data_IF_883682607079
#
_entry.id   IF_883682607079
#
_cell.length_a   1.000
_cell.length_b   1.000
_cell.length_c   1.000
_cell.angle_alpha   90.00
_cell.angle_beta   90.00
_cell.angle_gamma   90.00
#
_symmetry.space_group_name_H-M   'P 1'
#
loop_
_entity.id
_entity.type
_entity.pdbx_description
1 polymer ?
#
# COMPACT_ATOMS: atom_id res chain seq x y z
N UNK A 1 -16.82 -44.67 36.10
CA UNK A 1 -18.00 -44.56 37.23
C UNK A 1 -18.68 -43.15 36.59
N UNK A 2 -19.99 -43.01 36.66
CA UNK A 2 -21.32 -42.41 36.84
C UNK A 2 -21.11 -41.32 35.94
N UNK A 3 -21.68 -40.87 34.42
CA UNK A 3 -22.78 -40.25 34.27
C UNK A 3 -24.02 -39.50 34.70
N UNK A 4 -24.58 -38.37 34.47
CA UNK A 4 -25.46 -37.86 34.52
C UNK A 4 -25.90 -36.81 33.40
N UNK A 5 -26.35 -37.72 32.53
CA UNK A 5 -27.41 -37.33 31.29
C UNK A 5 -28.76 -36.44 31.80
N UNK A 6 -29.10 -35.56 31.54
CA UNK A 6 -30.88 -34.84 31.24
C UNK A 6 -30.94 -33.99 30.31
N UNK A 7 -31.39 -34.04 29.16
CA UNK A 7 -32.81 -33.69 28.39
C UNK A 7 -33.52 -33.58 28.92
N UNK A 8 -33.96 -32.60 27.59
CA UNK A 8 -35.49 -31.82 27.20
C UNK A 8 -36.63 -31.88 28.10
N UNK A 9 -37.38 -30.73 27.82
CA UNK A 9 -38.77 -30.92 27.21
C UNK A 9 -39.44 -29.32 27.02
N UNK A 10 -40.01 -29.66 25.50
CA UNK A 10 -40.68 -29.37 25.06
C UNK A 10 -42.14 -28.92 25.90
N UNK A 11 -43.00 -27.65 25.81
CA UNK A 11 -44.74 -27.84 25.89
C UNK A 11 -45.41 -26.56 25.24
N UNK A 12 -46.20 -26.73 24.23
CA UNK A 12 -47.51 -25.99 23.58
C UNK A 12 -48.27 -25.75 24.58
N UNK A 13 -48.73 -24.57 24.56
CA UNK A 13 -50.35 -24.20 24.54
C UNK A 13 -50.82 -23.12 23.82
N UNK A 14 -51.56 -23.84 22.77
CA UNK A 14 -52.86 -22.86 21.75
C UNK A 14 -53.65 -21.89 22.77
N UNK A 15 -54.25 -20.85 22.85
CA UNK A 15 -55.89 -20.64 22.91
C UNK A 15 -55.86 -18.92 22.05
N UNK A 16 -56.93 -19.36 21.49
CA UNK A 16 -57.99 -18.24 20.21
C UNK A 16 -58.41 -17.44 20.97
N UNK A 17 -58.86 -15.90 20.45
CA UNK A 17 -59.83 -15.65 20.73
C UNK A 17 -59.87 -14.05 19.77
N UNK A 18 -61.05 -14.81 18.96
CA UNK A 18 -61.68 -13.81 17.61
C UNK A 18 -62.57 -12.72 18.88
N UNK A 19 -61.97 -11.40 18.37
CA UNK A 19 -63.26 -10.14 18.03
C UNK A 19 -62.85 -9.24 16.91
N UNK A 20 -63.82 -9.39 16.16
CA UNK A 20 -64.46 -8.31 14.91
C UNK A 20 -64.56 -7.16 15.94
N UNK A 21 -64.29 -5.84 15.36
CA UNK A 21 -65.03 -4.66 14.95
C UNK A 21 -64.11 -3.75 14.48
N UNK A 22 -64.69 -3.31 13.12
CA UNK A 22 -65.29 -2.10 12.52
C UNK A 22 -64.24 -1.20 11.66
N UNK A 23 -63.96 -1.27 10.32
CA UNK A 23 -63.75 0.25 9.57
C UNK A 23 -63.61 1.35 9.77
N UNK A 24 -63.01 2.33 9.71
CA UNK A 24 -62.30 3.44 9.56
C UNK A 24 -61.54 3.90 8.90
N UNK A 25 -61.97 3.69 7.57
CA UNK A 25 -60.79 3.99 6.76
C UNK A 25 -60.56 5.71 6.67
N UNK A 26 -59.77 5.81 6.93
CA UNK A 26 -58.58 7.91 7.35
C UNK A 26 -57.63 7.09 5.83
N UNK A 27 -57.73 7.49 5.05
CA UNK A 27 -57.14 8.01 4.20
C UNK A 27 -56.02 8.83 4.06
N UNK A 28 -54.88 8.44 4.91
CA UNK A 28 -53.61 9.65 4.97
C UNK A 28 -52.84 9.07 3.81
N UNK A 29 -52.44 9.81 2.19
CA UNK A 29 -51.87 9.63 1.98
C UNK A 29 -50.39 10.65 2.06
N UNK A 30 -49.90 9.90 2.95
CA UNK A 30 -48.10 9.87 3.13
C UNK A 30 -47.52 9.82 1.69
N UNK A 31 -47.14 11.17 1.53
CA UNK A 31 -46.09 11.30 0.34
C UNK A 31 -44.90 10.49 0.89
N UNK A 32 -43.94 9.65 1.02
CA UNK A 32 -43.02 9.30 1.15
C UNK A 32 -42.02 10.13 0.08
N UNK A 33 -41.49 11.54 0.07
CA UNK A 33 -40.51 11.76 -1.05
C UNK A 33 -39.51 11.47 -0.23
N UNK A 34 -39.42 10.01 -0.71
CA UNK A 34 -38.15 9.41 -0.86
C UNK A 34 -36.99 10.18 -1.66
N UNK A 35 -36.27 10.79 -0.57
CA UNK A 35 -35.54 11.95 -0.94
C UNK A 35 -33.99 10.77 -1.52
N UNK A 36 -34.67 10.74 -2.61
CA UNK A 36 -33.12 10.41 -2.91
C UNK A 36 -31.70 11.00 -3.07
N UNK A 37 -31.07 11.08 -1.94
CA UNK A 37 -29.89 11.42 -2.00
C UNK A 37 -28.93 11.20 -2.73
N UNK A 38 -28.79 11.43 -3.66
CA UNK A 38 -28.02 11.38 -5.04
C UNK A 38 -26.66 10.87 -4.15
N UNK A 39 -26.23 9.91 -3.38
CA UNK A 39 -24.55 10.12 -2.86
C UNK A 39 -23.44 10.40 -3.92
N UNK A 40 -23.25 11.63 -4.27
CA UNK A 40 -22.50 12.21 -5.40
C UNK A 40 -21.22 11.00 -5.02
N UNK A 41 -20.44 9.74 -5.70
CA UNK A 41 -19.64 9.59 -5.59
C UNK A 41 -18.37 10.28 -5.40
N UNK A 42 -17.30 10.50 -4.85
CA UNK A 42 -16.67 11.35 -4.76
C UNK A 42 -14.92 10.46 -5.25
N UNK A 43 -14.44 10.59 -6.37
CA UNK A 43 -12.91 10.18 -6.59
C UNK A 43 -12.42 9.85 -5.13
N UNK A 44 -11.93 9.09 -4.68
CA UNK A 44 -10.80 8.83 -4.35
C UNK A 44 -9.00 10.42 -4.48
N UNK A 45 -8.43 10.39 -3.91
CA UNK A 45 -7.36 10.98 -4.29
C UNK A 45 -5.88 10.18 -4.30
N UNK A 46 -5.25 9.68 -4.69
CA UNK A 46 -3.87 8.99 -4.50
C UNK A 46 -2.95 9.65 -4.93
N UNK A 47 -1.84 9.31 -3.89
CA UNK A 47 -0.99 9.78 -3.69
C UNK A 47 0.29 8.85 -4.12
N UNK A 48 1.47 9.21 -4.87
CA UNK A 48 2.55 7.72 -4.66
C UNK A 48 3.98 8.64 -4.29
N UNK A 49 4.63 8.33 -3.15
CA UNK A 49 5.73 8.78 -2.75
C UNK A 49 6.64 7.29 -3.00
N UNK A 50 7.84 7.97 -3.47
CA UNK A 50 9.23 6.95 -3.99
C UNK A 50 10.03 7.12 -2.28
N UNK A 51 10.50 5.92 -2.34
CA UNK A 51 11.46 6.41 -0.56
C UNK A 51 12.82 5.91 -0.81
N UNK A 52 13.83 6.38 -0.11
CA UNK A 52 15.07 5.61 -0.41
C UNK A 52 15.39 4.89 0.59
N UNK A 53 14.69 4.27 1.37
CA UNK A 53 15.13 3.32 2.19
C UNK A 53 15.98 4.03 3.02
N UNK A 54 17.71 3.28 3.67
CA UNK A 54 18.32 3.78 4.91
C UNK A 54 19.10 5.10 4.28
N UNK A 55 18.84 5.46 2.83
CA UNK A 55 19.44 6.85 2.80
C UNK A 55 18.97 7.95 3.27
N UNK A 56 17.35 7.79 3.28
CA UNK A 56 16.78 8.83 4.35
C UNK A 56 17.61 9.36 5.91
N UNK A 57 18.53 8.19 6.32
CA UNK A 57 18.88 8.15 7.48
C UNK A 57 20.24 9.50 7.46
N UNK A 58 21.08 9.59 6.29
CA UNK A 58 22.04 10.19 5.90
C UNK A 58 22.05 11.58 4.84
N UNK A 59 21.01 11.64 4.21
CA UNK A 59 20.13 12.50 3.30
C UNK A 59 19.70 13.98 3.71
N UNK A 60 20.46 15.05 3.08
CA UNK A 60 19.93 16.30 4.13
C UNK A 60 18.57 16.56 3.36
N UNK A 61 18.41 16.10 2.25
CA UNK A 61 17.24 16.92 1.29
C UNK A 61 16.21 16.22 0.97
N UNK A 62 16.32 14.52 1.66
CA UNK A 62 15.16 13.72 1.51
C UNK A 62 15.07 12.85 2.86
N UNK A 63 15.71 13.53 3.84
CA UNK A 63 15.64 13.01 5.18
C UNK A 63 14.13 12.54 5.76
N UNK A 64 13.96 11.74 7.10
CA UNK A 64 13.06 11.44 8.31
C UNK A 64 12.22 12.38 7.97
N UNK A 65 12.57 14.04 8.19
CA UNK A 65 11.70 14.97 9.10
C UNK A 65 10.76 15.40 7.44
N UNK A 66 11.61 15.62 6.36
CA UNK A 66 10.99 15.85 4.93
C UNK A 66 10.05 14.81 5.04
N UNK A 67 10.02 13.25 5.10
CA UNK A 67 9.32 12.54 4.91
C UNK A 67 7.99 12.92 5.37
N UNK A 68 8.03 12.95 6.46
CA UNK A 68 7.07 13.14 8.01
C UNK A 68 5.96 14.55 7.62
N UNK A 69 6.95 15.79 7.18
CA UNK A 69 6.50 16.68 6.85
C UNK A 69 5.18 16.85 5.35
N UNK A 70 6.01 15.58 4.62
CA UNK A 70 5.13 15.14 3.44
C UNK A 70 3.53 14.19 4.36
N UNK A 71 3.76 13.72 4.81
CA UNK A 71 2.77 12.89 5.26
C UNK A 71 1.89 13.61 6.01
N UNK A 72 2.25 15.18 6.89
CA UNK A 72 1.52 16.01 7.54
C UNK A 72 0.52 16.69 6.19
N UNK A 73 1.42 17.08 5.74
CA UNK A 73 0.91 18.18 4.37
C UNK A 73 -0.12 17.60 3.45
N UNK A 74 -0.19 15.89 3.30
CA UNK A 74 -0.51 15.49 2.55
C UNK A 74 -1.97 14.85 3.00
N UNK A 75 -2.00 14.66 4.75
CA UNK A 75 -3.00 14.25 5.46
C UNK A 75 -3.72 13.28 4.64
N UNK A 76 -3.26 12.11 5.00
CA UNK A 76 -3.59 10.88 4.32
C UNK A 76 -5.13 10.41 5.22
N UNK A 77 -6.18 9.81 4.53
CA UNK A 77 -6.69 9.04 5.47
C UNK A 77 -6.11 7.51 5.38
N UNK A 78 -5.75 7.15 4.60
CA UNK A 78 -4.52 5.79 4.24
C UNK A 78 -3.30 5.87 3.74
N UNK A 79 -2.62 5.18 4.61
CA UNK A 79 -0.97 5.05 4.35
C UNK A 79 -0.69 3.69 3.53
N UNK A 80 -0.34 3.29 2.32
CA UNK A 80 0.12 1.99 2.14
C UNK A 80 1.18 2.23 1.98
N UNK A 81 1.81 1.15 2.71
CA UNK A 81 3.44 0.94 2.93
C UNK A 81 3.96 -0.78 2.41
N UNK A 82 5.25 -0.84 2.58
CA UNK A 82 6.01 -1.76 1.51
C UNK A 82 6.46 -2.71 3.04
N UNK A 83 5.45 -2.87 3.83
CA UNK A 83 5.59 -3.47 4.87
C UNK A 83 5.00 -4.83 4.39
N UNK A 84 5.25 -5.95 4.35
CA UNK A 84 4.84 -7.44 4.67
C UNK A 84 3.31 -7.70 5.50
N UNK A 85 2.66 -8.01 4.90
CA UNK A 85 1.18 -8.13 5.58
C UNK A 85 1.11 -9.09 7.03
N UNK A 86 1.83 -9.50 7.06
CA UNK A 86 2.41 -10.83 8.43
C UNK A 86 3.12 -10.50 9.01
N UNK A 87 3.75 -8.73 9.09
CA UNK A 87 5.20 -8.00 9.76
C UNK A 87 3.94 -6.75 10.64
N UNK A 88 3.61 -6.43 10.32
CA UNK A 88 3.08 -5.22 10.26
C UNK A 88 2.43 -4.91 11.46
N UNK A 89 1.41 -5.68 12.05
CA UNK A 89 1.25 -5.84 13.83
C UNK A 89 1.67 -6.10 14.75
N UNK A 90 3.23 -6.88 14.05
CA UNK A 90 4.19 -7.39 15.46
C UNK A 90 5.21 -6.44 15.42
N UNK A 91 5.41 -5.22 14.49
CA UNK A 91 6.39 -4.32 14.53
C UNK A 91 6.31 -3.11 14.90
N UNK A 92 4.60 -2.89 14.86
CA UNK A 92 3.92 -2.20 15.37
C UNK A 92 3.44 -1.72 16.30
N UNK A 93 3.27 -2.83 17.25
CA UNK A 93 3.49 -3.08 18.73
C UNK A 93 4.44 -3.09 19.13
N UNK A 94 5.67 -3.75 18.62
CA UNK A 94 6.95 -3.33 19.00
C UNK A 94 7.14 -1.95 19.35
N UNK A 95 6.98 -1.27 18.13
CA UNK A 95 6.97 0.32 18.40
C UNK A 95 6.17 1.17 19.29
N UNK A 96 5.02 0.76 19.81
CA UNK A 96 4.28 1.22 20.53
C UNK A 96 4.40 0.85 22.11
N UNK A 97 5.06 -0.03 21.88
CA UNK A 97 5.43 -0.73 24.00
C UNK A 97 7.03 0.18 23.92
N UNK A 98 7.92 -0.32 23.25
CA UNK A 98 9.28 0.06 23.41
C UNK A 98 9.58 1.21 22.43
N UNK A 99 9.25 2.16 21.88
CA UNK A 99 9.54 3.15 20.74
C UNK A 99 10.51 2.63 19.77
N UNK A 100 10.70 1.13 19.81
CA UNK A 100 11.76 0.75 18.86
C UNK A 100 10.54 -0.54 17.81
N UNK A 101 11.40 -0.70 16.70
CA UNK A 101 10.98 -1.80 15.75
C UNK A 101 11.67 -2.77 15.64
N UNK A 102 12.33 -4.37 16.34
CA UNK A 102 13.53 -5.29 16.18
C UNK A 102 13.01 -6.19 15.02
N UNK A 103 11.60 -6.15 14.38
CA UNK A 103 11.13 -6.98 13.65
C UNK A 103 12.14 -7.03 12.21
N UNK A 104 13.06 -7.81 11.71
CA UNK A 104 14.41 -8.00 10.68
C UNK A 104 13.90 -6.76 9.79
N UNK A 105 12.37 -7.62 8.76
CA UNK A 105 11.58 -7.24 7.38
C UNK A 105 11.03 -5.86 7.73
N UNK A 106 10.90 -5.28 8.36
CA UNK A 106 10.38 -3.71 8.66
C UNK A 106 11.48 -2.48 9.12
N UNK A 107 12.19 -2.92 10.39
CA UNK A 107 13.40 -2.09 10.46
C UNK A 107 14.53 -1.44 9.71
N UNK A 108 14.09 -2.32 8.75
CA UNK A 108 15.45 -1.81 7.56
C UNK A 108 14.59 -0.58 6.82
N UNK A 109 13.38 0.04 7.02
CA UNK A 109 12.43 1.08 6.76
C UNK A 109 12.64 2.10 7.51
N UNK A 110 13.61 3.04 7.83
CA UNK A 110 13.42 3.98 8.44
C UNK A 110 12.48 4.81 8.23
N UNK A 111 12.03 4.80 6.97
CA UNK A 111 10.70 6.05 6.94
C UNK A 111 9.05 5.75 7.60
N UNK A 112 9.54 3.95 7.72
CA UNK A 112 8.22 3.59 9.11
C UNK A 112 8.78 3.79 9.74
N UNK A 113 9.55 3.03 10.20
CA UNK A 113 9.78 3.24 11.99
C UNK A 113 9.86 4.52 12.48
N UNK A 114 10.65 5.71 11.85
CA UNK A 114 11.18 6.89 12.60
C UNK A 114 9.91 7.73 11.57
N UNK A 115 9.73 8.08 10.81
CA UNK A 115 8.38 8.79 9.77
C UNK A 115 7.39 8.21 10.44
N UNK A 116 6.74 7.00 10.00
CA UNK A 116 5.15 6.71 9.47
C UNK A 116 4.52 6.64 11.15
N UNK A 117 5.25 5.24 11.64
CA UNK A 117 4.78 4.97 13.42
C UNK A 117 5.02 6.16 14.13
N UNK A 118 5.84 7.30 14.34
CA UNK A 118 5.10 8.25 15.04
C UNK A 118 4.61 9.00 14.85
N UNK A 119 4.10 9.19 13.85
CA UNK A 119 3.09 9.86 13.38
C UNK A 119 1.72 9.79 13.56
N UNK A 120 1.44 8.56 13.75
CA UNK A 120 -0.06 7.95 14.75
C UNK A 120 0.04 8.56 15.41
N UNK A 121 0.49 8.68 16.58
CA UNK A 121 0.58 9.83 17.90
C UNK A 121 -0.48 11.00 17.70
N UNK A 122 0.09 11.47 16.47
CA UNK A 122 -0.30 12.67 16.09
C UNK A 122 -1.66 12.95 15.21
N UNK A 123 -1.92 11.74 14.20
CA UNK A 123 -2.47 12.31 13.08
C UNK A 123 -3.55 10.99 12.94
N UNK A 124 -4.74 10.65 12.73
CA UNK A 124 -5.05 9.65 12.19
C UNK A 124 -5.83 9.79 11.20
N UNK A 125 -4.80 8.40 10.67
CA UNK A 125 -4.72 7.76 9.25
C UNK A 125 -4.60 6.28 10.25
N UNK A 126 -5.04 5.23 8.98
CA UNK A 126 -4.79 3.68 8.78
C UNK A 126 -3.70 3.33 8.08
N UNK A 127 -2.64 2.77 8.61
CA UNK A 127 -1.57 1.87 7.84
C UNK A 127 -2.15 0.47 7.08
N UNK A 128 -1.24 1.00 6.13
CA UNK A 128 -2.16 -0.65 5.32
C UNK A 128 -0.89 -1.50 4.79
N UNK A 129 -0.34 -2.80 5.38
CA UNK A 129 0.83 -3.35 4.33
C UNK A 129 0.52 -3.92 3.18
N UNK A 130 1.13 -3.38 2.25
CA UNK A 130 0.99 -3.73 1.22
C UNK A 130 2.16 -4.46 0.16
N UNK A 131 3.37 -4.77 0.92
CA UNK A 131 4.79 -6.09 0.33
C UNK A 131 3.61 -7.14 0.10
N UNK A 132 4.21 -7.53 -1.19
CA UNK A 132 4.20 -8.94 -2.07
C UNK A 132 4.99 -9.30 -1.51
N UNK A 133 6.43 -9.53 -0.99
CA UNK A 133 7.35 -10.18 -0.28
C UNK A 133 7.37 -11.31 0.19
N UNK A 134 7.18 -12.68 0.07
CA UNK A 134 7.27 -13.76 1.17
C UNK A 134 8.93 -13.95 1.26
N UNK A 135 9.02 -14.16 2.68
CA UNK A 135 10.37 -15.45 3.02
C UNK A 135 11.11 -16.15 1.88
N UNK A 136 9.83 -16.88 1.72
CA UNK A 136 10.29 -18.09 0.74
C UNK A 136 10.43 -17.37 -1.10
N UNK A 137 10.24 -16.31 -1.54
CA UNK A 137 10.22 -15.64 -2.23
C UNK A 137 11.88 -15.12 -2.91
N UNK A 138 11.89 -14.23 -1.35
CA UNK A 138 12.96 -13.73 -1.41
C UNK A 138 14.36 -14.93 -1.18
N UNK A 139 14.24 -15.67 -0.42
CA UNK A 139 15.22 -17.19 -0.38
C UNK A 139 15.34 -17.60 -1.80
N UNK A 140 14.38 -18.15 -2.67
CA UNK A 140 14.56 -18.62 -3.74
C UNK A 140 14.77 -17.41 -4.90
N UNK A 141 14.62 -16.08 -4.97
CA UNK A 141 15.20 -15.22 -5.51
C UNK A 141 16.75 -15.02 -5.33
N UNK A 142 17.43 -15.12 -4.28
CA UNK A 142 19.11 -14.63 -3.64
C UNK A 142 19.55 -16.00 -4.40
N UNK A 143 18.69 -17.19 -4.02
CA UNK A 143 19.62 -18.52 -4.62
C UNK A 143 19.88 -18.12 -5.87
N UNK A 144 18.08 -18.43 -7.19
CA UNK A 144 18.56 -18.40 -8.27
C UNK A 144 19.85 -17.23 -8.94
N UNK A 145 19.39 -15.39 -8.25
CA UNK A 145 20.73 -15.06 -8.34
C UNK A 145 22.44 -15.26 -8.20
N UNK A 146 22.18 -15.82 -7.04
CA UNK A 146 23.34 -16.44 -6.68
C UNK A 146 24.56 -17.42 -7.51
N UNK A 147 23.20 -18.63 -8.03
CA UNK A 147 23.95 -19.16 -8.99
C UNK A 147 24.13 -18.86 -10.87
N UNK A 148 23.39 -17.40 -11.13
CA UNK A 148 23.42 -16.99 -12.45
C UNK A 148 24.78 -16.13 -12.37
N UNK A 149 25.05 -15.72 -11.35
CA UNK A 149 26.62 -15.12 -11.18
C UNK A 149 27.86 -16.15 -11.95
N UNK A 150 27.30 -17.50 -12.18
CA UNK A 150 28.80 -18.45 -12.50
C UNK A 150 28.07 -18.79 -13.89
N UNK A 151 26.59 -19.22 -13.87
CA UNK A 151 25.82 -19.93 -14.96
C UNK A 151 25.36 -18.92 -16.36
N UNK A 152 25.05 -17.98 -15.87
CA UNK A 152 24.60 -16.52 -16.46
C UNK A 152 25.64 -15.24 -16.65
N UNK A 153 26.99 -15.59 -16.65
CA UNK A 153 27.86 -14.16 -16.46
C UNK A 153 27.26 -12.75 -17.16
N UNK A 154 26.75 -12.91 -18.43
CA UNK A 154 26.70 -12.17 -19.48
C UNK A 154 25.71 -11.14 -19.37
N UNK A 155 24.48 -12.04 -18.67
CA UNK A 155 23.46 -11.62 -18.87
C UNK A 155 23.06 -10.60 -17.34
N UNK A 156 23.85 -11.32 -16.22
CA UNK A 156 24.36 -10.59 -15.06
C UNK A 156 24.96 -9.47 -14.93
N UNK A 157 25.96 -9.28 -16.07
CA UNK A 157 26.49 -8.16 -16.78
C UNK A 157 25.70 -7.01 -17.11
N UNK A 158 25.02 -7.91 -17.88
CA UNK A 158 24.35 -6.80 -18.54
C UNK A 158 22.94 -5.98 -18.04
N UNK A 159 22.44 -6.67 -16.75
CA UNK A 159 21.66 -5.94 -15.71
C UNK A 159 22.42 -5.23 -14.69
N UNK A 160 23.70 -4.90 -14.35
CA UNK A 160 24.95 -4.68 -13.52
C UNK A 160 25.41 -3.42 -14.52
N UNK A 161 25.41 -3.68 -15.83
CA UNK A 161 25.95 -2.44 -16.44
C UNK A 161 24.62 -0.94 -16.49
N UNK A 162 23.23 -2.07 -16.83
CA UNK A 162 22.08 -0.60 -17.20
C UNK A 162 22.17 -0.51 -15.74
N UNK A 163 21.70 -1.13 -14.57
CA UNK A 163 21.42 -0.35 -13.74
C UNK A 163 22.51 0.77 -12.77
N UNK A 164 24.12 0.35 -13.20
CA UNK A 164 25.05 1.56 -12.99
C UNK A 164 24.88 2.44 -13.80
N UNK A 165 24.33 2.12 -14.78
CA UNK A 165 23.98 3.43 -16.39
C UNK A 165 22.56 4.37 -15.41
N UNK A 166 21.94 3.69 -14.88
CA UNK A 166 20.70 4.43 -14.13
C UNK A 166 20.90 5.35 -13.01
N UNK A 167 21.96 4.74 -11.93
CA UNK A 167 22.51 5.25 -11.12
C UNK A 167 23.53 6.57 -11.58
N UNK A 168 24.11 6.34 -12.30
CA UNK A 168 25.23 7.18 -12.95
C UNK A 168 24.42 8.59 -13.15
N UNK A 169 23.16 8.17 -14.42
CA UNK A 169 22.32 9.27 -14.99
C UNK A 169 21.63 10.07 -13.95
N UNK A 170 20.90 9.17 -12.86
CA UNK A 170 20.69 9.97 -11.80
C UNK A 170 21.17 11.18 -11.08
N UNK A 171 22.33 10.41 -10.51
CA UNK A 171 23.39 11.06 -9.73
C UNK A 171 23.79 12.72 -10.25
N UNK A 172 24.24 12.50 -12.13
CA UNK A 172 24.24 13.62 -12.30
C UNK A 172 23.18 14.55 -13.26
N UNK A 173 22.24 14.09 -12.83
CA UNK A 173 21.56 15.19 -13.11
C UNK A 173 20.98 15.20 -11.82
N UNK A 174 21.30 14.91 -10.57
CA UNK A 174 20.49 15.32 -9.23
C UNK A 174 19.56 15.32 -9.00
N UNK A 175 18.95 14.06 -9.22
CA UNK A 175 17.75 13.27 -9.09
C UNK A 175 17.68 12.22 -7.70
N UNK A 176 18.78 11.91 -7.50
CA UNK A 176 18.52 10.80 -6.17
C UNK A 176 18.27 11.25 -4.53
N UNK A 177 18.90 12.43 -4.62
CA UNK A 177 18.44 13.01 -3.01
C UNK A 177 17.81 14.14 -3.11
N UNK A 178 16.68 14.53 -3.09
CA UNK A 178 16.05 15.39 -3.32
C UNK A 178 14.50 14.73 -3.75
N UNK A 179 13.36 15.11 -2.95
CA UNK A 179 11.93 14.71 -3.09
C UNK A 179 11.19 15.09 -4.47
N UNK A 180 11.94 16.28 -5.31
CA UNK A 180 11.05 17.06 -6.47
C UNK A 180 12.26 16.06 -7.66
N UNK A 181 13.16 15.79 -7.47
CA UNK A 181 13.71 14.55 -8.50
C UNK A 181 13.57 13.20 -8.36
N UNK A 182 13.39 12.58 -7.60
CA UNK A 182 12.47 11.46 -7.33
C UNK A 182 11.24 10.96 -7.47
N UNK A 183 10.16 12.16 -7.24
CA UNK A 183 8.73 12.31 -7.63
C UNK A 183 8.96 13.09 -8.93
N UNK A 184 9.90 13.04 -10.11
CA UNK A 184 9.65 13.11 -11.27
C UNK A 184 9.72 12.17 -12.23
N UNK A 185 9.00 12.51 -13.30
CA UNK A 185 8.97 11.85 -14.89
C UNK A 185 10.23 11.15 -15.11
N UNK A 186 11.41 12.15 -15.10
CA UNK A 186 12.86 11.91 -15.65
C UNK A 186 13.06 10.37 -14.99
N UNK A 187 13.09 10.83 -13.50
CA UNK A 187 13.62 9.60 -12.52
C UNK A 187 12.75 8.75 -13.14
N UNK A 188 11.71 8.39 -13.03
CA UNK A 188 10.95 6.91 -13.60
C UNK A 188 11.44 6.66 -14.86
N UNK A 189 11.79 7.16 -15.64
CA UNK A 189 11.44 7.08 -16.77
C UNK A 189 13.72 6.42 -16.94
N UNK A 190 14.32 7.06 -16.51
CA UNK A 190 15.51 6.15 -16.01
C UNK A 190 15.85 4.62 -15.38
N UNK A 191 14.43 4.97 -14.43
CA UNK A 191 14.88 4.02 -13.60
C UNK A 191 14.11 2.11 -14.66
N UNK A 192 13.01 3.06 -15.15
CA UNK A 192 12.63 2.29 -15.91
C UNK A 192 13.02 1.28 -17.23
N UNK A 193 13.94 2.12 -17.64
CA UNK A 193 15.22 1.82 -18.78
C UNK A 193 16.56 0.61 -17.96
N UNK A 194 16.74 1.51 -16.72
CA UNK A 194 17.97 0.26 -15.94
C UNK A 194 17.29 -0.86 -15.43
N UNK A 195 16.17 -0.80 -15.24
CA UNK A 195 15.60 -2.36 -14.79
C UNK A 195 15.06 -3.31 -16.07
N UNK A 196 15.29 -2.59 -17.07
CA UNK A 196 14.66 -3.55 -18.47
C UNK A 196 15.27 -4.67 -19.03
N UNK A 197 16.68 -4.55 -18.67
CA UNK A 197 17.32 -6.04 -18.82
C UNK A 197 17.00 -7.02 -17.64
N UNK A 198 17.22 -6.36 -16.86
CA UNK A 198 16.64 -7.22 -15.43
C UNK A 198 15.00 -8.09 -15.46
N UNK A 199 14.49 -7.37 -15.68
CA UNK A 199 13.26 -8.13 -16.06
C UNK A 199 13.15 -9.15 -17.02
N UNK A 200 13.33 -8.40 -18.67
CA UNK A 200 13.63 -9.22 -19.42
C UNK A 200 14.45 -10.65 -20.08
N UNK A 201 15.50 -10.21 -19.01
CA UNK A 201 16.23 -11.85 -18.57
C UNK A 201 16.03 -12.84 -17.86
N UNK A 202 15.34 -11.94 -16.47
CA UNK A 202 15.16 -12.84 -15.33
C UNK A 202 13.93 -12.93 -14.83
N UNK A 203 12.84 -11.46 -15.04
CA UNK A 203 11.46 -11.71 -14.56
C UNK A 203 11.02 -13.45 -14.70
N UNK A 204 10.47 -14.32 -15.30
CA UNK A 204 10.08 -15.20 -15.87
C UNK A 204 10.74 -16.24 -15.00
N UNK A 205 12.20 -16.60 -15.21
CA UNK A 205 12.90 -17.85 -14.59
C UNK A 205 12.91 -17.26 -12.85
N UNK A 206 12.85 -15.92 -12.51
CA UNK A 206 12.63 -15.73 -11.04
C UNK A 206 11.02 -16.24 -10.68
N UNK A 207 10.40 -16.79 -11.60
CA UNK A 207 8.93 -16.64 -11.03
C UNK A 207 8.31 -15.75 -10.29
N UNK A 208 7.35 -15.90 -9.57
CA UNK A 208 7.08 -14.39 -8.28
C UNK A 208 8.01 -13.68 -7.36
N UNK A 209 9.00 -13.94 -7.76
CA UNK A 209 9.90 -12.98 -7.36
C UNK A 209 10.81 -12.19 -8.27
N UNK A 210 10.33 -12.11 -9.70
CA UNK A 210 10.70 -11.54 -10.61
C UNK A 210 10.45 -10.16 -10.86
N UNK A 211 10.51 -9.46 -11.22
CA UNK A 211 10.56 -7.59 -11.42
C UNK A 211 9.19 -7.19 -11.24
N UNK A 212 8.50 -7.50 -12.70
CA UNK A 212 6.94 -7.50 -12.98
C UNK A 212 5.79 -8.63 -12.23
N UNK A 213 6.56 -9.17 -11.62
CA UNK A 213 5.21 -10.84 -10.69
C UNK A 213 5.65 -9.70 -9.07
N UNK A 214 6.16 -9.24 -8.70
CA UNK A 214 6.65 -9.18 -7.41
C UNK A 214 5.84 -7.26 -7.71
N UNK A 215 6.30 -6.57 -8.15
CA UNK A 215 5.29 -5.64 -8.38
C UNK A 215 3.82 -5.70 -8.81
N UNK A 216 3.53 -6.65 -9.23
CA UNK A 216 1.89 -6.97 -9.59
C UNK A 216 1.19 -7.67 -8.29
N UNK A 217 2.37 -8.18 -7.80
CA UNK A 217 1.42 -8.84 -5.93
C UNK A 217 1.65 -7.59 -5.08
N UNK A 218 2.31 -6.89 -5.66
CA UNK A 218 2.67 -4.82 -4.61
C UNK A 218 1.21 -4.63 -4.84
N UNK A 219 1.24 -4.04 -6.23
CA UNK A 219 -0.18 -3.92 -6.68
C UNK A 219 -1.74 -4.29 -6.33
N UNK A 220 -1.39 -5.58 -6.48
CA UNK A 220 -2.67 -6.58 -5.81
C UNK A 220 -3.51 -5.71 -4.96
N UNK A 221 -2.66 -5.54 -3.56
CA UNK A 221 -2.93 -5.08 -2.05
C UNK A 221 -3.24 -3.73 -2.38
N UNK A 222 -2.25 -3.16 -3.45
CA UNK A 222 -3.08 -1.88 -3.23
C UNK A 222 -4.23 -1.08 -3.97
N UNK A 223 -4.41 -1.48 -5.07
CA UNK A 223 -5.40 -2.25 -5.84
C UNK A 223 -7.00 -2.39 -5.07
N UNK A 224 -6.08 -3.63 -4.49
CA UNK A 224 -7.97 -4.08 -3.44
C UNK A 224 -8.34 -3.20 -2.04
N UNK A 225 -7.22 -2.46 -1.74
CA UNK A 225 -7.46 -1.43 -0.46
C UNK A 225 -8.14 0.08 -1.12
N UNK A 226 -7.93 0.70 -2.01
CA UNK A 226 -8.44 1.42 -3.30
C UNK A 226 -9.87 0.95 -3.34
N UNK A 227 -10.33 -0.26 -4.11
CA UNK A 227 -11.54 -0.28 -4.50
C UNK A 227 -12.20 -0.68 -3.06
N UNK A 228 -12.05 -1.13 -2.14
CA UNK A 228 -12.95 -1.53 -0.95
C UNK A 228 -13.05 0.16 -0.79
N UNK A 229 -12.55 1.08 -0.75
CA UNK A 229 -12.96 2.26 -0.37
C UNK A 229 -13.85 3.45 -1.56
N UNK A 230 -14.28 2.43 -2.71
CA UNK A 230 -14.55 3.61 -4.29
C UNK A 230 -15.36 4.14 -3.64
N UNK A 231 -15.40 5.77 -4.28
CA UNK A 231 -16.65 6.35 -4.43
C UNK A 231 -16.61 6.84 -2.82
N UNK A 232 -15.54 6.58 -1.71
CA UNK A 232 -16.06 7.92 -0.79
C UNK A 232 -15.37 9.16 -0.52
N UNK A 233 -14.58 9.17 -1.60
CA UNK A 233 -13.60 10.57 -1.33
C UNK A 233 -12.10 10.44 -0.37
N UNK A 234 -11.64 9.33 0.16
CA UNK A 234 -10.63 9.27 0.70
C UNK A 234 -9.27 9.57 0.10
N UNK A 235 -8.14 9.89 0.78
CA UNK A 235 -6.82 10.21 0.11
C UNK A 235 -6.18 9.52 1.15
N UNK A 236 -5.81 8.41 -0.24
CA UNK A 236 -4.32 7.55 0.30
C UNK A 236 -3.21 7.72 -0.17
N UNK A 237 -2.23 7.68 0.44
CA UNK A 237 -0.91 8.08 0.89
C UNK A 237 -0.19 6.25 0.20
N UNK A 238 0.55 5.98 -0.88
CA UNK A 238 1.12 4.93 -1.00
C UNK A 238 3.00 5.56 -0.81
N UNK A 239 3.16 4.73 0.00
CA UNK A 239 5.22 4.58 0.08
C UNK A 239 5.41 3.34 -0.25
N UNK A 240 6.11 3.70 -0.87
CA UNK A 240 7.27 2.59 -1.69
C UNK A 240 8.66 2.98 -1.95
N UNK A 241 9.79 1.87 -2.36
CA UNK A 241 10.97 1.72 -2.76
C UNK A 241 10.88 2.71 -4.08
N UNK A 242 11.69 3.69 -4.27
CA UNK A 242 11.47 4.81 -5.64
C UNK A 242 11.39 3.91 -6.82
N UNK A 243 12.11 2.84 -6.76
CA UNK A 243 12.22 2.10 -7.88
C UNK A 243 10.88 1.28 -9.13
N UNK A 244 10.03 0.89 -7.79
CA UNK A 244 8.63 0.18 -7.63
C UNK A 244 8.02 1.41 -8.44
N UNK A 245 8.16 2.66 -7.97
CA UNK A 245 7.22 3.87 -8.02
C UNK A 245 6.69 4.13 -9.67
N UNK A 246 7.50 4.16 -10.38
CA UNK A 246 7.12 4.09 -11.97
C UNK A 246 6.00 2.75 -12.18
N UNK A 247 6.23 1.74 -12.27
CA UNK A 247 5.58 0.46 -12.23
C UNK A 247 4.09 0.49 -11.52
N UNK A 248 3.94 0.90 -10.33
CA UNK A 248 2.90 1.88 -9.64
C UNK A 248 1.96 2.74 -10.15
N UNK A 249 2.51 3.75 -10.50
CA UNK A 249 1.78 4.92 -11.46
C UNK A 249 1.38 4.39 -12.95
N UNK A 250 2.20 3.34 -13.29
CA UNK A 250 1.47 3.04 -14.67
C UNK A 250 0.39 2.35 -14.76
N UNK A 251 -0.04 2.01 -13.47
CA UNK A 251 -1.22 0.90 -13.41
C UNK A 251 -2.27 1.76 -12.66
N UNK A 252 -1.81 2.91 -11.95
CA UNK A 252 -3.09 3.79 -11.24
C UNK A 252 -3.50 5.07 -12.27
N UNK A 253 -2.49 4.87 -13.46
CA UNK A 253 -2.59 6.01 -14.46
C UNK A 253 -3.94 5.56 -15.14
N UNK A 254 -4.44 3.89 -15.23
CA UNK A 254 -5.11 3.33 -15.99
C UNK A 254 -6.62 3.55 -15.27
N UNK A 255 -6.52 3.85 -14.00
CA UNK A 255 -7.84 3.90 -13.52
C UNK A 255 -8.42 5.10 -13.72
N UNK A 256 -9.99 5.18 -14.14
CA UNK A 256 -10.44 6.56 -13.87
C UNK A 256 -11.79 6.87 -12.86
N UNK A 257 -11.53 5.72 -11.93
CA UNK A 257 -12.32 6.34 -10.59
C UNK A 257 -11.54 6.86 -9.68
N UNK A 258 -10.36 6.91 -9.68
CA UNK A 258 -9.33 8.04 -8.64
C UNK A 258 -8.72 9.18 -9.61
N UNK A 259 -8.37 10.12 -8.34
CA UNK A 259 -7.61 11.61 -8.59
C UNK A 259 -5.96 10.74 -8.56
N UNK A 260 -5.50 10.91 -9.51
CA UNK A 260 -3.96 10.75 -8.67
C UNK A 260 -3.35 12.41 -8.80
N UNK A 261 -2.54 12.34 -7.59
CA UNK A 261 -1.79 13.61 -7.22
C UNK A 261 -0.29 13.95 -7.25
N UNK A 262 0.49 14.32 -7.72
CA UNK A 262 1.85 14.53 -7.18
C UNK A 262 1.77 14.60 -5.36
N UNK A 263 3.31 14.30 -5.36
CA UNK A 263 3.37 14.58 -3.98
C UNK A 263 3.59 16.02 -3.68
N UNK A 264 4.32 16.93 -4.21
CA UNK A 264 4.50 18.68 -4.70
C UNK A 264 3.63 19.54 -4.27
N UNK A 265 2.10 19.13 -5.16
CA UNK A 265 0.80 19.51 -5.21
C UNK A 265 0.64 19.65 -3.29
N UNK A 266 1.01 19.44 -3.04
CA UNK A 266 1.00 19.41 -1.25
C UNK A 266 1.87 20.01 -0.42
N UNK A 267 3.15 20.39 -1.01
CA UNK A 267 4.32 21.61 -0.70
C UNK A 267 4.43 23.07 -1.01
N UNK A 268 3.63 23.15 -1.91
CA UNK A 268 3.38 24.85 -2.30
C UNK A 268 2.19 25.94 -1.36
N UNK A 269 2.13 25.53 -0.46
CA UNK A 269 1.15 26.71 0.60
C UNK A 269 1.69 26.91 1.81
#
# INVERSE_FOLDING_TARGET
>A
MNNGNHTMNCWWSRRTAVRRLLLVACLFSASCCVGCTSFSSRRNEVIVMGMIHSEHKTSERYGIETVKDYIRKINPDYVLCEIPPDRLDLAFSEFQNTGFVTEPRVRVFPEYVYGLFPLTKEMDFTIVPCAGWTSEMAQSRRTKLKRWETTRPDDMKEVEQAEQAADKEINEKGLGDNPEGIHSDAYDEIVKRGLEPYNRLFNEDLGAGGWDHINAAHYAHIESTIDKHKGEGKRFLIMFGAWHKYWILEHLRKRNDITLRKPQDFLSK
#
